data_IF_269961439955
#
_entry.id   IF_269961439955
#
_cell.length_a   1.000
_cell.length_b   1.000
_cell.length_c   1.000
_cell.angle_alpha   90.00
_cell.angle_beta   90.00
_cell.angle_gamma   90.00
#
_symmetry.space_group_name_H-M   'P 1'
#
loop_
_entity.id
_entity.type
_entity.pdbx_description
1 polymer ?
#
# COMPACT_ATOMS: atom_id res chain seq x y z
N UNK A 1 -6.81 -13.03 -22.87
CA UNK A 1 -6.48 -11.55 -22.27
C UNK A 1 -5.42 -11.73 -21.88
N UNK A 2 -4.20 -11.56 -21.93
CA UNK A 2 -2.92 -11.50 -21.33
C UNK A 2 -3.05 -10.56 -19.83
N UNK A 3 -3.06 -11.48 -18.81
CA UNK A 3 -3.58 -10.77 -17.73
C UNK A 3 -2.30 -9.56 -17.35
N UNK A 4 -2.63 -8.94 -16.96
CA UNK A 4 -2.27 -7.02 -16.39
C UNK A 4 -0.45 -7.79 -15.75
N UNK A 5 0.65 -7.73 -16.03
CA UNK A 5 1.86 -8.34 -15.42
C UNK A 5 2.64 -7.30 -14.48
N UNK A 6 2.75 -6.77 -13.31
CA UNK A 6 3.98 -6.17 -12.70
C UNK A 6 5.14 -6.25 -13.56
N UNK A 7 5.20 -5.15 -13.99
CA UNK A 7 6.67 -5.25 -15.26
C UNK A 7 7.64 -4.23 -14.41
N UNK A 8 8.16 -5.43 -13.66
CA UNK A 8 9.59 -5.62 -13.19
C UNK A 8 10.90 -5.97 -13.46
N UNK A 9 11.92 -6.01 -13.20
CA UNK A 9 12.95 -6.67 -13.28
C UNK A 9 12.80 -7.90 -12.37
N UNK A 10 13.69 -8.51 -11.56
CA UNK A 10 13.74 -9.56 -10.85
C UNK A 10 15.01 -8.40 -10.21
N UNK A 11 14.62 -8.54 -8.64
CA UNK A 11 15.39 -8.02 -7.30
C UNK A 11 16.35 -8.90 -7.04
N UNK A 12 17.49 -8.10 -6.62
CA UNK A 12 18.40 -9.27 -5.76
C UNK A 12 19.00 -8.66 -4.50
N UNK A 13 19.48 -9.39 -3.28
CA UNK A 13 19.86 -8.26 -2.45
C UNK A 13 21.53 -7.72 -2.68
N UNK A 14 22.05 -7.96 -4.10
CA UNK A 14 22.85 -6.71 -4.53
C UNK A 14 22.39 -5.54 -5.70
N UNK A 15 21.17 -6.19 -6.65
CA UNK A 15 20.42 -4.90 -6.92
C UNK A 15 18.87 -5.03 -6.53
N UNK A 16 18.64 -4.39 -5.54
CA UNK A 16 17.11 -4.93 -5.28
C UNK A 16 16.33 -3.70 -5.51
N UNK A 17 14.99 -4.20 -5.72
CA UNK A 17 13.78 -3.32 -6.14
C UNK A 17 14.09 -1.93 -5.39
N UNK A 18 13.49 -0.81 -6.50
CA UNK A 18 13.40 0.23 -5.27
C UNK A 18 12.01 1.00 -4.64
N UNK A 19 11.43 0.54 -3.54
CA UNK A 19 10.26 1.24 -2.84
C UNK A 19 10.32 2.22 -2.52
N UNK A 20 8.76 3.10 -3.06
CA UNK A 20 8.35 4.09 -2.37
C UNK A 20 7.43 3.28 -1.82
N UNK A 21 7.18 4.05 -0.38
CA UNK A 21 6.09 3.40 0.68
C UNK A 21 5.41 4.36 1.44
N UNK A 22 4.07 5.06 0.64
CA UNK A 22 2.83 6.03 0.83
C UNK A 22 1.97 5.53 2.34
N UNK A 23 2.39 6.17 3.01
CA UNK A 23 0.98 6.11 4.16
C UNK A 23 0.62 7.44 4.72
N UNK A 24 -0.49 7.45 5.58
CA UNK A 24 -1.61 8.89 6.04
C UNK A 24 -1.20 8.56 7.52
N UNK A 25 -1.07 7.50 7.84
CA UNK A 25 -1.30 7.21 9.56
C UNK A 25 -0.30 7.00 10.11
N UNK A 26 -0.14 5.81 11.37
CA UNK A 26 0.55 5.33 12.29
C UNK A 26 2.17 4.61 11.76
N UNK A 27 1.65 4.38 10.15
CA UNK A 27 3.17 3.94 9.86
C UNK A 27 3.16 1.91 10.05
N UNK A 28 2.44 1.69 11.00
CA UNK A 28 3.04 0.20 11.24
C UNK A 28 2.98 -1.23 10.05
N UNK A 29 2.21 -1.18 8.98
CA UNK A 29 2.34 -1.98 8.22
C UNK A 29 3.93 -1.14 7.37
N UNK A 30 4.08 -0.16 6.94
CA UNK A 30 5.56 0.26 6.77
C UNK A 30 6.63 -0.16 7.62
N UNK A 31 6.63 -0.67 8.83
CA UNK A 31 7.42 -0.80 9.81
C UNK A 31 7.55 -2.32 9.87
N UNK A 32 6.49 -2.78 9.71
CA UNK A 32 6.76 -4.38 9.67
C UNK A 32 7.16 -4.60 7.98
N UNK A 33 7.22 -4.16 7.21
CA UNK A 33 7.89 -4.15 5.69
C UNK A 33 9.25 -3.80 5.54
N UNK A 34 9.91 -2.78 6.56
CA UNK A 34 10.99 -2.13 6.92
C UNK A 34 11.99 -3.64 7.73
N UNK A 35 11.17 -3.88 8.70
CA UNK A 35 11.81 -4.89 9.47
C UNK A 35 11.86 -6.19 8.71
N UNK A 36 10.91 -6.53 7.89
CA UNK A 36 11.69 -7.84 7.59
C UNK A 36 12.23 -7.26 5.84
N UNK A 37 12.77 -6.18 5.28
CA UNK A 37 13.60 -6.38 4.72
C UNK A 37 15.15 -6.06 5.34
N UNK A 38 15.02 -5.43 6.71
CA UNK A 38 16.35 -5.93 7.47
C UNK A 38 16.60 -7.40 7.86
N UNK A 39 16.09 -8.07 8.07
CA UNK A 39 16.14 -9.34 8.72
C UNK A 39 16.25 -10.60 7.44
N UNK A 40 15.85 -10.19 5.82
CA UNK A 40 16.36 -11.26 5.20
C UNK A 40 16.77 -10.76 3.92
N UNK A 41 17.73 -11.50 3.44
CA UNK A 41 18.19 -10.80 1.91
C UNK A 41 16.90 -10.73 0.91
N UNK A 42 16.37 -9.68 1.20
CA UNK A 42 15.16 -8.98 0.52
C UNK A 42 15.71 -9.09 -1.05
N UNK A 43 15.06 -9.27 -2.20
CA UNK A 43 15.18 -8.36 -3.43
C UNK A 43 14.92 -7.22 -3.78
N UNK A 44 14.30 -6.55 -2.20
CA UNK A 44 14.14 -4.92 -2.90
C UNK A 44 14.18 -4.75 -1.38
N UNK A 45 14.28 -2.70 -1.63
CA UNK A 45 14.59 -2.31 -0.14
C UNK A 45 13.56 -0.87 -0.58
N UNK A 46 13.10 -0.10 0.60
CA UNK A 46 12.54 0.65 1.05
C UNK A 46 13.07 2.06 1.42
N UNK A 47 13.43 2.93 0.13
CA UNK A 47 14.09 4.02 -0.90
C UNK A 47 13.38 5.55 -0.21
N UNK A 48 12.27 5.37 -0.01
CA UNK A 48 11.88 6.80 -0.07
C UNK A 48 10.56 6.26 1.13
N UNK A 49 9.88 6.99 1.84
CA UNK A 49 8.88 7.03 2.59
C UNK A 49 7.68 7.92 1.94
N UNK A 50 6.63 8.90 1.35
CA UNK A 50 5.88 9.39 1.23
C UNK A 50 4.59 9.94 1.78
N UNK A 51 4.39 11.05 2.17
CA UNK A 51 2.79 11.34 3.48
C UNK A 51 2.42 12.49 2.91
N UNK A 52 1.12 12.49 2.76
CA UNK A 52 -0.16 13.82 2.61
C UNK A 52 0.19 14.53 3.98
N UNK A 53 0.45 13.89 5.45
CA UNK A 53 0.14 14.37 6.38
C UNK A 53 2.03 15.16 7.16
N UNK A 54 1.42 15.81 7.59
CA UNK A 54 2.42 16.62 8.67
C UNK A 54 2.69 16.44 10.42
N UNK A 55 1.90 15.44 10.98
CA UNK A 55 2.27 15.16 12.18
C UNK A 55 1.19 13.42 12.13
N UNK A 56 1.98 12.61 11.76
CA UNK A 56 1.50 11.08 11.87
C UNK A 56 2.55 10.36 12.55
N UNK A 57 2.43 9.22 12.97
CA UNK A 57 3.22 8.20 13.63
C UNK A 57 4.15 7.78 12.83
N UNK A 58 3.91 7.12 11.26
CA UNK A 58 4.74 6.60 10.48
C UNK A 58 6.10 7.91 9.94
N UNK A 59 5.95 8.73 10.08
CA UNK A 59 7.13 9.84 9.81
C UNK A 59 8.01 9.61 10.82
N UNK A 60 7.86 9.43 12.26
CA UNK A 60 8.80 9.08 13.17
C UNK A 60 9.39 7.20 12.96
N UNK A 61 8.53 6.41 12.61
CA UNK A 61 9.01 5.49 11.97
C UNK A 61 9.80 5.40 10.72
N UNK A 62 9.91 6.16 10.31
CA UNK A 62 10.32 6.49 9.03
C UNK A 62 11.95 7.43 9.38
N UNK A 63 12.12 8.03 10.43
CA UNK A 63 13.20 8.32 11.02
C UNK A 63 14.43 7.35 11.28
N UNK A 64 13.49 6.72 12.42
CA UNK A 64 13.73 5.60 13.19
C UNK A 64 14.84 4.75 12.05
N UNK A 65 14.28 4.32 10.94
CA UNK A 65 14.53 3.58 10.15
C UNK A 65 15.70 3.99 8.98
N UNK A 66 15.85 5.33 9.31
CA UNK A 66 16.75 6.20 8.74
C UNK A 66 16.50 6.78 7.29
N UNK A 67 15.09 6.33 6.76
CA UNK A 67 14.53 6.32 5.49
C UNK A 67 13.82 7.89 5.26
N UNK A 68 14.36 8.58 3.92
CA UNK A 68 14.22 9.48 3.49
C UNK A 68 12.93 9.91 3.54
N UNK A 69 12.15 10.78 3.77
CA UNK A 69 10.98 11.48 3.78
C UNK A 69 10.32 12.58 2.71
N UNK A 70 8.99 11.86 2.23
CA UNK A 70 8.73 13.13 0.67
C UNK A 70 7.51 13.61 1.34
N UNK A 71 7.34 14.48 2.22
CA UNK A 71 6.02 15.10 2.70
C UNK A 71 5.55 16.19 2.14
N UNK A 72 4.49 15.54 1.71
CA UNK A 72 3.94 16.78 0.38
C UNK A 72 1.96 16.73 1.00
N UNK A 73 1.60 17.88 1.57
CA UNK A 73 0.36 18.29 1.95
C UNK A 73 -0.17 18.98 0.70
N UNK A 74 -1.43 18.82 0.50
CA UNK A 74 -2.59 19.90 0.00
C UNK A 74 -1.97 21.30 0.02
N UNK A 75 -2.10 21.81 -1.15
CA UNK A 75 -2.05 23.24 -0.92
C UNK A 75 -3.51 23.66 -0.78
N UNK A 76 -4.23 24.03 0.30
CA UNK A 76 -5.84 24.57 0.42
C UNK A 76 -5.81 26.22 -0.31
N UNK A 77 -4.77 26.42 -0.89
CA UNK A 77 -4.75 27.80 -1.61
C UNK A 77 -5.47 28.01 -2.82
N UNK A 78 -5.05 26.86 -3.07
CA UNK A 78 -5.68 26.08 -4.51
C UNK A 78 -6.98 25.61 -4.61
N UNK A 79 -7.57 25.91 -5.74
CA UNK A 79 -8.99 24.87 -5.90
C UNK A 79 -9.31 23.75 -6.47
N UNK A 80 -10.00 23.18 -5.12
CA UNK A 80 -10.32 22.13 -5.03
C UNK A 80 -9.60 20.73 -6.14
N UNK A 81 -10.42 21.14 -7.51
CA UNK A 81 -10.07 20.34 -8.67
C UNK A 81 -8.81 20.38 -8.51
N UNK A 82 -7.58 21.31 -8.64
CA UNK A 82 -6.14 21.24 -8.90
C UNK A 82 -5.66 20.82 -7.86
N UNK A 83 -5.88 21.05 -6.52
CA UNK A 83 -5.15 20.52 -5.33
C UNK A 83 -4.42 19.14 -5.16
N UNK A 84 -4.90 17.95 -5.46
CA UNK A 84 -4.92 16.46 -5.85
C UNK A 84 -4.00 16.25 -6.80
N UNK A 85 -3.69 17.26 -8.03
CA UNK A 85 -3.01 17.25 -9.88
C UNK A 85 -1.62 18.08 -8.80
N UNK A 86 -1.52 18.78 -8.19
CA UNK A 86 -0.51 19.49 -7.72
C UNK A 86 0.18 19.10 -6.84
N UNK A 87 0.05 18.58 -5.44
CA UNK A 87 0.20 17.87 -4.51
C UNK A 87 0.79 16.03 -5.27
N UNK A 88 0.27 15.58 -6.67
CA UNK A 88 0.75 14.33 -7.10
C UNK A 88 2.06 14.57 -7.85
N UNK A 89 1.73 16.10 -8.77
CA UNK A 89 3.07 16.69 -9.73
C UNK A 89 4.11 16.60 -8.55
N UNK A 90 3.98 17.33 -7.00
CA UNK A 90 5.07 17.72 -6.49
C UNK A 90 6.13 16.00 -5.98
N UNK A 91 4.98 15.49 -5.63
CA UNK A 91 5.14 14.39 -5.34
C UNK A 91 6.23 13.04 -6.60
N UNK A 92 6.08 13.15 -7.80
CA UNK A 92 6.56 12.84 -9.09
C UNK A 92 7.82 13.51 -8.86
N UNK A 93 8.10 14.64 -9.33
CA UNK A 93 9.01 14.88 -9.20
C UNK A 93 10.59 14.86 -7.98
N UNK A 94 9.56 14.46 -6.92
CA UNK A 94 10.76 14.44 -5.89
C UNK A 94 11.03 12.58 -5.90
N UNK A 95 10.07 11.88 -6.59
CA UNK A 95 10.40 9.96 -6.56
C UNK A 95 11.28 9.97 -7.87
N UNK A 96 10.94 11.04 -8.70
CA UNK A 96 12.37 10.83 -9.81
C UNK A 96 13.85 10.93 -9.22
N UNK A 97 14.04 11.20 -8.09
CA UNK A 97 15.77 11.16 -7.77
C UNK A 97 15.92 9.77 -6.73
N UNK A 98 14.48 9.34 -6.42
CA UNK A 98 14.53 7.86 -6.08
C UNK A 98 15.09 6.77 -6.59
N UNK A 99 14.46 6.71 -8.29
CA UNK A 99 14.61 5.63 -9.24
C UNK A 99 13.70 4.63 -8.82
N UNK A 100 12.55 5.26 -8.74
CA UNK A 100 11.45 4.03 -7.90
C UNK A 100 10.78 3.03 -9.20
N UNK A 101 10.42 1.92 -8.43
CA UNK A 101 9.95 0.75 -9.03
C UNK A 101 8.87 0.05 -8.80
N UNK A 102 8.60 0.39 -7.87
CA UNK A 102 7.52 -0.15 -7.14
C UNK A 102 6.97 0.97 -5.84
N UNK A 103 5.59 1.27 -6.01
CA UNK A 103 4.74 1.97 -4.86
C UNK A 103 4.27 1.33 -4.54
N UNK A 104 4.11 1.27 -3.10
CA UNK A 104 3.43 0.33 -1.94
C UNK A 104 2.48 1.38 -0.96
N UNK A 105 1.37 0.88 -1.09
CA UNK A 105 0.51 1.85 -0.48
C UNK A 105 0.15 1.38 1.17
N UNK A 106 0.43 2.22 2.27
CA UNK A 106 0.49 1.25 3.40
C UNK A 106 -0.21 1.81 4.44
N UNK A 107 -1.96 2.04 4.28
CA UNK A 107 -2.89 3.19 4.71
C UNK A 107 -2.62 4.22 4.37
N UNK A 108 -2.30 4.57 3.07
CA UNK A 108 -2.43 6.14 2.38
C UNK A 108 -4.10 6.32 1.97
N UNK A 109 -4.14 7.35 2.74
CA UNK A 109 -5.70 7.36 2.41
C UNK A 109 -6.34 8.91 1.26
N UNK A 110 -5.55 8.92 0.60
CA UNK A 110 -5.65 9.82 -0.65
C UNK A 110 -6.08 8.67 -2.03
N UNK A 111 -6.71 9.22 -2.60
CA UNK A 111 -7.30 8.49 -3.83
C UNK A 111 -6.27 9.23 -4.84
N UNK A 112 -5.31 8.36 -5.34
CA UNK A 112 -4.75 8.38 -6.46
C UNK A 112 -5.41 9.14 -8.13
N UNK A 113 -4.77 9.93 -8.40
CA UNK A 113 -5.19 10.53 -10.05
C UNK A 113 -5.01 9.01 -11.04
N UNK A 114 -6.05 9.40 -12.13
CA UNK A 114 -5.95 8.37 -13.24
C UNK A 114 -4.85 8.43 -13.62
N UNK A 115 -4.07 9.90 -13.88
CA UNK A 115 -2.51 10.25 -14.48
C UNK A 115 -1.15 9.90 -13.62
N UNK A 116 -1.57 9.92 -12.41
CA UNK A 116 -0.52 9.29 -11.43
C UNK A 116 -0.53 7.89 -11.72
N UNK A 117 -1.78 7.47 -11.80
CA UNK A 117 -1.93 5.59 -11.26
C UNK A 117 -1.32 5.43 -13.07
N UNK A 118 -1.66 5.50 -14.41
CA UNK A 118 -1.19 5.22 -15.46
C UNK A 118 0.55 6.24 -15.56
N UNK A 119 0.99 6.47 -14.74
CA UNK A 119 2.90 6.65 -14.95
C UNK A 119 3.36 5.88 -14.44
N UNK A 120 2.25 5.17 -13.17
CA UNK A 120 3.59 4.03 -12.57
C UNK A 120 2.68 2.77 -12.68
N UNK A 121 1.49 2.64 -13.30
CA UNK A 121 1.46 1.10 -13.62
C UNK A 121 1.95 0.28 -14.52
N UNK A 122 1.99 -1.25 -14.12
CA UNK A 122 1.06 -1.70 -13.26
C UNK A 122 1.72 -1.78 -12.08
N UNK A 123 3.12 -0.92 -11.61
CA UNK A 123 3.40 -1.06 -10.41
C UNK A 123 3.40 -0.06 -8.89
N UNK A 124 1.60 -0.14 -9.07
CA UNK A 124 1.73 0.13 -7.72
C UNK A 124 0.56 -0.82 -7.63
N UNK A 125 0.84 -0.93 -5.81
CA UNK A 125 0.16 -1.86 -5.03
C UNK A 125 -0.31 -1.29 -3.70
N UNK A 126 -1.56 -1.82 -3.58
CA UNK A 126 -2.12 -1.51 -1.84
C UNK A 126 -2.29 -2.88 -1.33
N UNK A 127 -2.31 -2.86 -0.26
CA UNK A 127 -3.30 -3.78 1.07
C UNK A 127 -4.31 -2.91 1.72
N UNK A 128 -5.41 -3.68 1.66
CA UNK A 128 -6.93 -2.84 1.95
C UNK A 128 -8.06 -3.69 3.04
N UNK A 129 -7.88 -3.10 4.53
CA UNK A 129 -8.13 -4.24 5.00
C UNK A 129 -10.08 -4.85 4.82
N UNK A 130 -10.48 -5.63 3.76
CA UNK A 130 -11.48 -6.52 3.29
C UNK A 130 -11.33 -7.38 2.89
N UNK A 131 -12.01 -8.48 2.56
CA UNK A 131 -11.83 -9.28 1.77
C UNK A 131 -12.31 -8.84 0.37
N UNK A 132 -11.61 -8.34 -0.50
CA UNK A 132 -12.52 -7.26 -1.95
C UNK A 132 -12.96 -8.77 -2.47
N UNK A 133 -13.87 -7.80 -3.68
CA UNK A 133 -14.44 -7.35 -3.53
C UNK A 133 -15.50 -6.34 -2.99
N UNK A 134 -15.64 -7.49 -1.86
CA UNK A 134 -17.15 -6.28 -0.09
C UNK A 134 -15.58 -5.46 0.65
N UNK A 135 -16.59 -4.83 0.46
CA UNK A 135 -16.08 -3.75 1.65
C UNK A 135 -14.90 -2.86 0.92
N UNK A 136 -15.12 -2.36 -0.07
CA UNK A 136 -14.17 -1.25 -0.64
C UNK A 136 -14.29 0.04 -0.08
N UNK A 137 -13.18 0.79 -0.07
CA UNK A 137 -13.00 2.43 0.39
C UNK A 137 -12.44 2.54 2.22
N UNK A 138 -12.70 4.05 2.58
CA UNK A 138 -12.11 3.90 3.50
C UNK A 138 -12.37 3.45 5.55
N UNK A 139 -13.82 2.89 4.96
CA UNK A 139 -14.21 2.70 6.41
C UNK A 139 -14.71 0.90 6.38
N UNK A 140 -13.77 1.01 5.85
CA UNK A 140 -14.20 -1.16 5.85
C UNK A 140 -14.46 -1.66 6.80
N UNK A 141 -13.67 -1.54 8.44
CA UNK A 141 -13.80 -2.00 9.35
C UNK A 141 -15.43 -1.58 9.72
N UNK A 142 -15.98 -0.77 9.28
CA UNK A 142 -17.46 -0.27 10.16
C UNK A 142 -18.44 -0.91 9.15
N UNK A 143 -18.35 -1.56 7.79
CA UNK A 143 -19.34 -2.05 6.93
C UNK A 143 -19.04 -3.42 7.04
N UNK A 144 -18.10 -3.74 7.68
CA UNK A 144 -17.75 -5.35 7.85
C UNK A 144 -18.59 -5.42 8.95
N UNK A 145 -18.36 -5.04 10.25
CA UNK A 145 -19.20 -5.03 11.28
C UNK A 145 -20.63 -4.62 11.11
N UNK A 146 -21.58 -3.77 10.49
CA UNK A 146 -22.43 -3.29 9.82
C UNK A 146 -23.33 -4.55 9.22
N UNK A 147 -22.53 -5.18 8.65
CA UNK A 147 -23.18 -6.34 7.52
C UNK A 147 -23.07 -7.55 8.41
N UNK A 148 -22.76 -7.52 9.85
CA UNK A 148 -22.87 -9.14 10.18
C UNK A 148 -22.45 -10.02 9.64
N UNK A 149 -21.50 -9.91 8.89
CA UNK A 149 -20.68 -11.29 8.29
C UNK A 149 -19.89 -11.76 9.34
N UNK A 150 -19.22 -13.22 8.98
CA UNK A 150 -18.46 -13.85 9.96
C UNK A 150 -16.71 -14.15 9.78
N UNK A 151 -16.42 -13.60 8.80
CA UNK A 151 -15.25 -13.68 8.19
C UNK A 151 -15.61 -12.37 7.39
N UNK A 152 -14.06 -11.85 7.25
CA UNK A 152 -13.21 -10.61 7.03
C UNK A 152 -11.85 -11.17 6.87
N UNK A 153 -11.17 -9.94 6.12
CA UNK A 153 -9.41 -10.55 6.05
C UNK A 153 -8.98 -8.90 5.35
N UNK A 154 -8.03 -9.23 4.89
CA UNK A 154 -7.18 -8.17 4.02
C UNK A 154 -7.06 -9.06 2.71
N UNK A 155 -6.85 -7.78 1.73
CA UNK A 155 -6.72 -7.43 0.43
C UNK A 155 -5.30 -7.53 0.01
N UNK A 156 -4.39 -7.51 -0.58
CA UNK A 156 -3.52 -7.17 -1.70
C UNK A 156 -3.80 -6.97 -3.28
N UNK A 157 -4.31 -5.77 -3.52
CA UNK A 157 -4.21 -5.77 -4.61
C UNK A 157 -3.06 -4.55 -5.87
N UNK A 158 -3.68 -4.78 -6.92
CA UNK A 158 -2.85 -3.94 -7.34
C UNK A 158 -3.27 -2.43 -8.09
N UNK A 159 -3.07 -1.66 -8.22
CA UNK A 159 -3.90 -0.49 -8.16
C UNK A 159 -4.28 0.20 -9.30
N UNK A 160 -5.67 0.24 -9.93
CA UNK A 160 -5.97 0.82 -11.03
C UNK A 160 -6.76 2.34 -10.84
N UNK A 161 -7.08 2.44 -12.02
CA UNK A 161 -8.10 4.09 -11.65
C UNK A 161 -9.41 4.31 -10.87
N UNK A 162 -9.51 2.82 -10.62
CA UNK A 162 -10.82 2.85 -9.43
C UNK A 162 -10.58 3.11 -7.97
N UNK A 163 -12.24 2.51 -7.23
CA UNK A 163 -11.78 2.27 -5.65
C UNK A 163 -11.60 0.98 -5.54
N UNK A 164 -10.44 0.36 -5.38
CA UNK A 164 -9.86 -0.66 -4.96
C UNK A 164 -10.20 -1.80 -5.62
N UNK A 165 -10.54 -1.64 -7.27
CA UNK A 165 -10.68 -2.61 -7.93
C UNK A 165 -10.07 -3.49 -9.28
N UNK A 166 -8.40 -3.26 -8.55
CA UNK A 166 -7.93 -3.84 -9.74
C UNK A 166 -7.41 -4.63 -8.94
N UNK A 167 -6.44 -6.07 -9.97
CA UNK A 167 -6.11 -7.13 -9.64
C UNK A 167 -5.59 -7.72 -8.57
N UNK A 168 -6.66 -8.78 -7.55
CA UNK A 168 -6.36 -9.36 -6.33
C UNK A 168 -5.12 -10.26 -6.55
N UNK A 169 -3.99 -10.00 -5.72
CA UNK A 169 -2.50 -10.37 -5.82
C UNK A 169 -2.59 -11.72 -4.46
N UNK A 170 -3.31 -11.03 -3.31
CA UNK A 170 -3.42 -12.45 -2.78
C UNK A 170 -4.71 -11.94 -1.22
N UNK A 171 -4.95 -12.53 -0.46
CA UNK A 171 -5.95 -12.24 0.44
C UNK A 171 -5.18 -13.14 1.74
N UNK A 172 -6.13 -13.19 2.96
CA UNK A 172 -5.97 -13.78 4.09
C UNK A 172 -6.98 -13.09 4.56
N UNK A 173 -7.61 -14.24 5.46
CA UNK A 173 -8.99 -14.24 6.26
C UNK A 173 -8.66 -14.48 7.73
N UNK A 174 -9.80 -13.21 8.12
CA UNK A 174 -10.25 -13.27 9.49
C UNK A 174 -10.98 -13.40 9.94
N UNK A 175 -11.14 -14.49 11.32
CA UNK A 175 -13.17 -14.57 12.15
C UNK A 175 -13.41 -13.07 12.67
N UNK A 176 -14.55 -12.57 12.41
CA UNK A 176 -15.73 -11.82 12.91
C UNK A 176 -16.61 -12.05 13.86
N UNK A 177 -16.15 -11.65 15.20
CA UNK A 177 -17.01 -12.15 16.21
C UNK A 177 -18.24 -11.41 16.62
N UNK A 178 -19.51 -11.38 17.16
CA UNK A 178 -20.29 -10.56 17.11
C UNK A 178 -20.10 -9.64 18.35
N UNK A 179 -19.13 -9.43 19.24
CA UNK A 179 -18.67 -8.51 19.92
C UNK A 179 -17.52 -7.92 19.47
N UNK A 180 -17.11 -8.16 18.76
CA UNK A 180 -16.20 -7.08 18.02
C UNK A 180 -15.72 -5.53 18.04
N UNK A 181 -15.19 -4.81 18.66
CA UNK A 181 -15.24 -3.37 17.95
C UNK A 181 -14.45 -3.09 17.40
N UNK A 182 -15.05 -1.74 16.58
CA UNK A 182 -13.82 -1.53 15.38
C UNK A 182 -12.19 -1.75 15.32
N UNK A 183 -11.84 -1.60 16.64
CA UNK A 183 -10.86 -1.56 17.20
C UNK A 183 -10.06 -2.94 17.33
N UNK A 184 -10.65 -3.75 17.96
CA UNK A 184 -10.69 -5.40 17.87
C UNK A 184 -10.08 -6.19 16.24
N UNK A 185 -11.27 -5.65 15.39
CA UNK A 185 -11.38 -6.21 14.31
C UNK A 185 -10.31 -5.70 13.50
N UNK A 186 -10.06 -4.48 13.59
CA UNK A 186 -9.22 -3.77 13.22
C UNK A 186 -7.21 -4.34 13.50
N UNK A 187 -7.25 -4.58 14.80
CA UNK A 187 -6.11 -5.16 15.33
C UNK A 187 -5.60 -6.83 14.49
N UNK A 188 -7.23 -7.13 14.73
CA UNK A 188 -6.73 -9.13 14.37
C UNK A 188 -6.32 -8.88 12.69
N UNK A 189 -6.97 -8.13 11.78
CA UNK A 189 -6.94 -8.20 10.21
C UNK A 189 -5.30 -7.24 9.79
N UNK A 190 -4.91 -6.25 10.62
CA UNK A 190 -3.70 -5.92 11.00
C UNK A 190 -2.54 -7.16 11.41
N UNK A 191 -2.51 -7.65 12.08
CA UNK A 191 -1.69 -8.80 12.66
C UNK A 191 -1.77 -9.83 10.88
N UNK A 192 -2.28 -9.83 10.17
CA UNK A 192 -2.48 -10.53 9.01
C UNK A 192 -1.79 -9.69 7.78
N UNK A 193 -2.38 -8.84 7.70
CA UNK A 193 -1.44 -7.42 6.87
C UNK A 193 0.16 -7.39 6.78
N UNK A 194 0.51 -7.31 8.45
CA UNK A 194 1.93 -7.62 8.76
C UNK A 194 2.97 -8.50 7.91
N UNK A 195 2.07 -9.76 7.99
CA UNK A 195 2.12 -11.09 7.72
C UNK A 195 2.60 -11.25 5.96
N UNK A 196 0.87 -10.72 5.49
CA UNK A 196 0.76 -11.34 4.22
C UNK A 196 1.41 -10.25 3.29
N UNK A 197 1.76 -8.62 3.43
CA UNK A 197 2.34 -7.82 2.25
C UNK A 197 3.71 -7.83 2.18
N UNK A 198 4.85 -8.13 3.55
CA UNK A 198 6.07 -7.90 3.28
C UNK A 198 6.53 -9.64 2.15
N UNK A 199 5.41 -11.07 2.67
CA UNK A 199 5.77 -11.87 1.60
C UNK A 199 5.44 -12.10 0.18
N UNK A 200 4.24 -10.86 0.11
CA UNK A 200 4.15 -10.38 -1.45
C UNK A 200 4.68 -9.58 -2.39
N UNK A 201 5.42 -8.63 -1.20
CA UNK A 201 5.92 -7.91 -2.07
C UNK A 201 7.73 -8.61 -2.27
N UNK A 202 7.82 -9.69 -1.47
CA UNK A 202 8.80 -10.80 -1.93
C UNK A 202 8.65 -11.59 -3.05
N UNK A 203 7.13 -12.28 -3.02
CA UNK A 203 7.28 -12.89 -4.60
C UNK A 203 6.88 -12.02 -5.73
N UNK A 204 6.84 -10.71 -5.56
CA UNK A 204 6.92 -9.45 -7.04
C UNK A 204 7.90 -9.36 -7.38
N UNK A 205 9.26 -9.19 -6.50
CA UNK A 205 10.07 -8.70 -6.45
C UNK A 205 10.97 -10.14 -6.95
N UNK A 206 10.71 -11.32 -6.76
CA UNK A 206 11.82 -11.92 -7.08
C UNK A 206 11.28 -12.27 -8.84
N UNK A 207 10.12 -12.02 -9.45
CA UNK A 207 9.16 -12.00 -10.81
C UNK A 207 8.41 -13.56 -10.68
N UNK A 208 7.43 -13.59 -9.14
CA UNK A 208 6.60 -14.30 -9.31
C UNK A 208 5.92 -13.65 -10.62
N UNK A 209 4.79 -14.83 -10.93
CA UNK A 209 3.64 -14.42 -11.38
C UNK A 209 2.26 -14.96 -10.93
N UNK A 210 1.39 -13.83 -11.04
CA UNK A 210 0.63 -14.22 -10.03
C UNK A 210 -0.28 -14.67 -11.37
N UNK A 211 -1.27 -16.09 -11.00
CA UNK A 211 -1.84 -16.57 -11.87
C UNK A 211 -2.68 -16.10 -11.18
N UNK A 212 -4.17 -15.52 -11.75
CA UNK A 212 -5.19 -15.23 -11.38
C UNK A 212 -6.56 -16.00 -11.80
N UNK A 213 -6.70 -17.40 -10.89
CA UNK A 213 -7.67 -18.51 -11.35
C UNK A 213 -9.30 -17.56 -11.41
N UNK A 214 -9.98 -17.42 -12.82
CA UNK A 214 -11.02 -17.00 -13.36
C UNK A 214 -11.89 -17.44 -11.87
#
# INVERSE_FOLDING_TARGET
MDGEHLMMRKGTSSNPIRIAVFFSGSGTGMDALIKHQARNECGHTSVVCVTDKEDVGGIEVAKHHGIPIVQETVNRQLPVEERRREQELRIIKQLEQYEIELIVLSGYMRLLSSKFVEQFAPNIINIHPSLLPAFPGADAHTDVLASGVKVSGCTIHVVDAGMDSGTILAQRRVPVFDTDTRSELAKRIQIEEHRLYPSVIDLICSGHRFVLDD
#
